data_IF_313436095971
#
_entry.id   IF_313436095971
#
_cell.length_a   1.000
_cell.length_b   1.000
_cell.length_c   1.000
_cell.angle_alpha   90.00
_cell.angle_beta   90.00
_cell.angle_gamma   90.00
#
_symmetry.space_group_name_H-M   'P 1'
#
loop_
_entity.id
_entity.type
_entity.pdbx_description
1 polymer ?
#
# COMPACT_ATOMS: atom_id res chain seq x y z
N UNK A 1 6.13 -19.16 -19.91
CA UNK A 1 4.53 -18.56 -19.33
C UNK A 1 4.68 -17.72 -17.74
N UNK A 2 4.76 -16.36 -17.15
CA UNK A 2 4.94 -16.17 -16.02
C UNK A 2 3.83 -17.15 -15.57
N UNK A 3 4.42 -17.66 -14.17
CA UNK A 3 3.61 -18.52 -13.16
C UNK A 3 2.37 -16.89 -12.69
N UNK A 4 1.45 -17.05 -12.96
CA UNK A 4 0.22 -16.18 -12.08
C UNK A 4 0.42 -17.03 -10.92
N UNK A 5 0.87 -16.00 -9.56
CA UNK A 5 0.96 -16.20 -8.36
C UNK A 5 -0.27 -16.89 -7.55
N UNK A 6 0.11 -18.12 -6.89
CA UNK A 6 -0.74 -18.73 -5.74
C UNK A 6 -2.14 -18.30 -5.49
N UNK A 7 -2.95 -18.19 -5.84
CA UNK A 7 -4.33 -17.85 -5.01
C UNK A 7 -3.76 -17.04 -3.74
N UNK A 8 -4.07 -16.15 -3.01
CA UNK A 8 -4.18 -15.64 -1.92
C UNK A 8 -5.11 -15.77 -0.81
N UNK A 9 -4.69 -16.70 -0.25
CA UNK A 9 -5.66 -17.18 1.04
C UNK A 9 -5.79 -15.57 1.54
N UNK A 10 -7.45 -15.40 1.77
CA UNK A 10 -7.81 -14.01 1.94
C UNK A 10 -8.69 -13.88 3.42
N UNK A 11 -8.47 -15.69 4.51
CA UNK A 11 -8.81 -16.00 5.38
C UNK A 11 -8.07 -15.33 6.72
N UNK A 12 -6.73 -14.92 6.22
CA UNK A 12 -5.62 -14.26 7.18
C UNK A 12 -5.62 -12.67 7.26
N UNK A 13 -6.49 -12.01 6.55
CA UNK A 13 -6.46 -10.69 6.46
C UNK A 13 -7.94 -10.07 6.80
N UNK A 14 -7.55 -9.48 7.50
CA UNK A 14 -8.69 -7.51 7.96
C UNK A 14 -8.80 -6.86 6.55
N UNK A 15 -10.27 -6.58 6.97
CA UNK A 15 -10.10 -5.60 5.84
C UNK A 15 -10.42 -4.27 6.55
N UNK A 16 -9.97 -3.17 5.57
CA UNK A 16 -10.20 -1.50 6.40
C UNK A 16 -11.21 -1.07 5.80
N UNK A 17 -12.36 -0.92 6.02
CA UNK A 17 -13.75 -0.94 5.69
C UNK A 17 -14.37 0.24 6.20
N UNK A 18 -14.02 0.41 8.32
CA UNK A 18 -14.36 1.04 8.68
C UNK A 18 -13.14 1.22 9.88
N UNK A 19 -13.44 2.78 10.79
CA UNK A 19 -13.07 3.61 11.68
C UNK A 19 -11.98 2.42 12.53
N UNK A 20 -12.96 1.40 12.53
CA UNK A 20 -12.47 0.88 14.11
C UNK A 20 -11.34 -0.46 13.18
N UNK A 21 -11.54 -0.84 12.23
CA UNK A 21 -10.51 -1.40 11.33
C UNK A 21 -9.09 -0.82 11.30
N UNK A 22 -9.32 0.71 10.90
CA UNK A 22 -8.03 1.37 10.76
C UNK A 22 -7.94 1.66 12.12
N UNK A 23 -8.30 1.76 13.44
CA UNK A 23 -7.48 1.76 14.79
C UNK A 23 -7.25 0.65 14.71
N UNK A 24 -7.61 -0.58 15.12
CA UNK A 24 -6.94 -1.60 15.20
C UNK A 24 -5.61 -2.06 14.04
N UNK A 25 -5.60 -1.49 12.85
CA UNK A 25 -4.26 -1.70 12.10
C UNK A 25 -3.05 -1.17 13.29
N UNK A 26 -3.45 0.43 13.50
CA UNK A 26 -3.03 1.78 13.94
C UNK A 26 -2.27 0.95 15.56
N UNK A 27 -3.58 0.47 15.99
CA UNK A 27 -2.57 -0.41 17.64
C UNK A 27 -2.64 -1.65 17.74
N UNK A 28 -2.06 -2.24 16.43
CA UNK A 28 -1.64 -3.55 16.96
C UNK A 28 -0.13 -3.10 15.95
N UNK A 29 0.25 -2.78 15.16
CA UNK A 29 1.54 -1.98 14.48
C UNK A 29 2.21 -0.86 15.39
N UNK A 30 1.51 -0.03 15.88
CA UNK A 30 2.02 0.61 16.40
C UNK A 30 2.20 1.81 15.95
N UNK A 31 1.59 2.02 15.07
CA UNK A 31 1.41 3.41 13.46
C UNK A 31 2.26 2.99 12.63
N UNK A 32 3.17 4.35 11.72
CA UNK A 32 3.65 3.96 10.70
C UNK A 32 5.01 5.00 10.59
N UNK A 33 5.11 5.88 11.59
CA UNK A 33 5.86 7.21 11.97
C UNK A 33 7.57 6.35 12.14
N UNK A 34 7.76 5.49 11.96
CA UNK A 34 9.01 4.81 11.92
C UNK A 34 9.39 3.36 11.04
N UNK A 35 8.69 3.11 10.25
CA UNK A 35 8.15 2.23 9.39
C UNK A 35 9.26 2.63 8.04
N UNK A 36 9.66 1.95 7.46
CA UNK A 36 10.25 1.87 5.75
C UNK A 36 8.93 0.64 5.13
N UNK A 37 8.59 1.10 3.40
CA UNK A 37 8.48 0.53 2.97
C UNK A 37 9.76 -0.88 2.32
N UNK A 38 9.60 -2.17 2.64
CA UNK A 38 10.73 -2.91 2.18
C UNK A 38 10.52 -3.85 1.28
N UNK A 39 9.06 -3.90 0.91
CA UNK A 39 8.99 -5.00 -0.33
C UNK A 39 7.03 -4.34 -1.01
N UNK A 40 7.13 -4.44 -2.55
CA UNK A 40 5.84 -4.23 -2.76
C UNK A 40 6.13 -5.27 -4.10
N UNK A 41 5.13 -5.76 -4.16
CA UNK A 41 4.24 -6.65 -5.45
C UNK A 41 2.94 -7.01 -5.85
N UNK A 42 3.12 -6.38 -7.41
CA UNK A 42 2.11 -6.19 -8.17
C UNK A 42 1.81 -7.05 -8.73
N UNK A 43 0.01 -7.52 -9.29
CA UNK A 43 -0.03 -8.36 -10.09
C UNK A 43 -0.83 -7.93 -11.31
N UNK A 44 -0.37 -7.61 -12.08
CA UNK A 44 -1.17 -7.33 -13.14
C UNK A 44 0.02 -6.58 -14.74
N UNK A 45 -0.64 -6.38 -15.71
CA UNK A 45 0.13 -5.82 -16.78
C UNK A 45 0.06 -3.92 -16.36
N UNK A 46 1.44 -3.33 -16.08
CA UNK A 46 1.60 -2.12 -15.89
C UNK A 46 2.41 -1.02 -16.26
N UNK A 47 2.31 -0.14 -16.45
CA UNK A 47 2.99 0.65 -17.20
C UNK A 47 4.01 1.27 -16.24
N UNK A 48 5.31 1.47 -16.38
CA UNK A 48 6.21 2.00 -14.88
C UNK A 48 6.38 3.52 -16.19
N UNK A 49 5.93 4.40 -15.72
CA UNK A 49 6.25 5.66 -16.35
C UNK A 49 7.96 6.35 -15.83
N UNK A 50 8.43 7.41 -16.34
CA UNK A 50 10.35 7.90 -16.34
C UNK A 50 10.23 8.05 -14.44
N UNK A 51 9.28 8.49 -13.97
CA UNK A 51 9.62 9.16 -12.80
C UNK A 51 9.37 8.08 -11.58
N UNK A 52 8.84 6.35 -12.07
CA UNK A 52 8.41 5.32 -11.29
C UNK A 52 7.43 5.54 -10.89
N UNK A 53 6.40 5.80 -11.56
CA UNK A 53 5.14 6.18 -11.51
C UNK A 53 4.58 5.10 -12.18
N UNK A 54 3.42 4.06 -11.48
CA UNK A 54 3.01 3.35 -12.13
C UNK A 54 1.30 4.12 -12.17
N UNK A 55 1.15 4.41 -13.48
CA UNK A 55 -0.08 4.87 -13.91
C UNK A 55 -0.67 3.65 -14.79
N UNK A 56 -1.65 3.26 -13.81
CA UNK A 56 -2.32 2.15 -14.53
C UNK A 56 -4.23 2.76 -15.75
N UNK A 57 -3.52 1.98 -16.50
CA UNK A 57 -4.20 2.57 -17.61
C UNK A 57 -5.98 2.21 -17.62
N UNK A 58 -6.95 3.33 -17.99
CA UNK A 58 -8.43 3.51 -17.80
C UNK A 58 -9.13 2.36 -18.40
N UNK A 59 -10.72 2.14 -18.12
CA UNK A 59 -11.06 1.38 -17.26
C UNK A 59 -10.91 -0.07 -17.40
N UNK A 60 -10.40 -0.41 -18.23
CA UNK A 60 -10.76 -1.99 -18.99
C UNK A 60 -10.04 -3.14 -18.66
N UNK A 61 -9.44 -3.05 -17.40
CA UNK A 61 -8.10 -3.89 -17.10
C UNK A 61 -8.36 -4.10 -15.35
N UNK A 62 -9.61 -3.37 -15.14
CA UNK A 62 -9.39 -3.23 -13.13
C UNK A 62 -10.13 -4.08 -12.50
N UNK A 63 -10.23 -5.29 -13.18
CA UNK A 63 -10.94 -6.37 -11.57
C UNK A 63 -9.96 -7.08 -11.08
N UNK A 64 -8.78 -7.58 -11.65
CA UNK A 64 -7.77 -8.59 -11.03
C UNK A 64 -6.67 -7.91 -10.59
N UNK A 65 -7.01 -6.91 -10.64
CA UNK A 65 -5.30 -5.84 -10.49
C UNK A 65 -5.01 -6.18 -8.61
N UNK A 66 -4.22 -6.68 -8.45
CA UNK A 66 -3.84 -6.57 -6.95
C UNK A 66 -2.26 -6.30 -6.35
N UNK A 67 -2.49 -5.37 -5.13
CA UNK A 67 -0.92 -4.89 -4.96
C UNK A 67 -0.73 -5.36 -3.37
N UNK A 68 0.39 -6.16 -3.24
CA UNK A 68 1.22 -6.31 -2.09
C UNK A 68 2.30 -5.70 -1.54
N UNK A 69 1.75 -4.69 -0.26
CA UNK A 69 2.71 -3.94 0.45
C UNK A 69 3.60 -4.17 1.61
N UNK A 70 4.73 -4.29 1.70
CA UNK A 70 5.15 -4.85 2.92
C UNK A 70 5.66 -3.37 3.66
N UNK A 71 5.23 -2.83 5.11
CA UNK A 71 6.10 -1.98 5.63
C UNK A 71 6.86 -2.85 7.23
N UNK A 72 7.85 -2.45 7.69
CA UNK A 72 8.83 -2.60 8.45
C UNK A 72 8.56 -2.11 9.62
N UNK A 73 8.62 -1.81 10.79
CA UNK A 73 9.64 -0.73 11.38
C UNK A 73 10.47 -1.15 11.97
N UNK A 74 11.44 0.08 12.04
CA UNK A 74 13.14 -0.02 11.78
C UNK A 74 13.67 0.12 13.46
N UNK A 75 12.50 0.03 14.50
CA UNK A 75 12.68 0.57 15.98
C UNK A 75 12.93 -0.66 16.94
N UNK A 76 12.74 -0.87 18.02
CA UNK A 76 14.04 -2.56 18.25
C UNK A 76 12.58 -3.59 18.74
N UNK A 77 11.57 -3.83 18.34
CA UNK A 77 10.68 -4.37 18.05
C UNK A 77 10.42 -4.80 16.23
N UNK A 78 11.03 -5.24 15.99
CA UNK A 78 10.67 -5.53 14.18
C UNK A 78 9.11 -6.22 13.94
N UNK A 79 8.23 -5.34 14.10
CA UNK A 79 6.97 -5.71 13.42
C UNK A 79 7.19 -5.23 12.10
N UNK A 80 5.95 -6.32 11.22
CA UNK A 80 6.25 -6.33 10.16
C UNK A 80 4.35 -5.88 9.74
N UNK A 81 4.08 -5.00 8.59
CA UNK A 81 2.33 -5.05 8.89
C UNK A 81 2.56 -5.27 6.80
N UNK A 82 1.72 -6.19 6.49
CA UNK A 82 1.14 -6.26 4.82
C UNK A 82 0.27 -5.47 4.78
N UNK A 83 -0.23 -4.79 3.77
CA UNK A 83 -1.46 -4.36 2.84
C UNK A 83 -1.70 -5.43 1.43
N UNK A 84 -2.76 -5.44 1.42
CA UNK A 84 -2.79 -6.17 0.30
C UNK A 84 -3.95 -4.84 -0.18
N UNK A 85 -3.92 -4.61 -1.61
CA UNK A 85 -4.92 -3.74 -2.28
C UNK A 85 -5.66 -4.76 -3.41
N UNK A 86 -7.02 -4.44 -3.23
CA UNK A 86 -7.69 -5.01 -4.40
C UNK A 86 -8.22 -4.13 -5.32
N UNK A 87 -8.76 -4.32 -6.37
CA UNK A 87 -9.24 -3.36 -7.37
C UNK A 87 -8.23 -2.37 -7.77
N UNK A 88 -6.78 -2.41 -7.65
CA UNK A 88 -6.04 -1.24 -7.85
C UNK A 88 -6.67 -0.08 -8.70
N UNK A 89 -6.46 1.05 -8.64
CA UNK A 89 -6.48 2.26 -9.54
C UNK A 89 -5.47 2.83 -10.17
N UNK A 90 -4.67 3.37 -9.10
CA UNK A 90 -3.80 3.86 -9.06
C UNK A 90 -2.63 3.52 -8.16
N UNK A 91 -1.39 3.85 -8.31
CA UNK A 91 -0.14 3.40 -7.57
C UNK A 91 1.12 4.07 -7.83
N UNK A 92 1.53 5.05 -7.13
CA UNK A 92 2.46 6.06 -7.41
C UNK A 92 3.28 5.83 -5.84
N UNK A 93 5.12 5.40 -6.89
CA UNK A 93 5.49 5.01 -5.98
C UNK A 93 6.95 6.06 -6.25
N UNK A 94 7.59 7.08 -5.24
CA UNK A 94 8.09 8.20 -5.29
C UNK A 94 9.47 7.43 -4.70
N UNK A 95 10.74 7.04 -5.34
CA UNK A 95 11.80 6.39 -4.65
C UNK A 95 12.65 8.08 -4.54
N UNK A 96 13.27 8.55 -3.38
CA UNK A 96 13.91 9.53 -3.16
C UNK A 96 15.28 8.59 -3.15
N UNK A 97 16.26 9.26 -3.48
CA UNK A 97 17.48 8.81 -3.67
C UNK A 97 17.90 7.65 -2.74
N UNK A 98 18.73 6.89 -3.32
CA UNK A 98 19.44 5.59 -3.15
C UNK A 98 19.89 5.71 -1.66
N UNK A 99 19.93 6.82 -0.83
CA UNK A 99 20.91 7.03 0.93
C UNK A 99 19.41 7.60 1.49
N UNK A 100 18.20 7.57 1.56
CA UNK A 100 17.31 8.05 2.85
C UNK A 100 16.36 6.73 3.03
N UNK A 101 16.17 5.77 4.19
CA UNK A 101 15.03 5.03 3.94
C UNK A 101 14.18 6.22 4.53
N UNK A 102 13.21 6.46 3.65
CA UNK A 102 12.31 7.32 3.90
C UNK A 102 11.44 6.61 5.02
N UNK A 103 11.89 7.21 6.43
CA UNK A 103 10.69 7.03 7.24
C UNK A 103 9.76 7.40 7.29
N UNK A 104 8.62 7.10 6.89
CA UNK A 104 7.00 7.07 6.86
C UNK A 104 6.79 8.04 7.98
N UNK A 105 6.85 9.54 8.03
CA UNK A 105 5.98 10.40 9.04
C UNK A 105 4.53 10.56 8.95
N UNK A 106 3.86 10.03 7.76
CA UNK A 106 2.54 10.24 7.80
C UNK A 106 1.72 9.45 7.39
N UNK A 107 0.77 8.87 7.19
CA UNK A 107 -0.39 8.07 6.79
C UNK A 107 -1.59 8.67 6.84
N UNK A 108 -2.38 8.41 5.55
CA UNK A 108 -3.44 8.90 5.25
C UNK A 108 -4.38 8.14 4.68
N UNK A 109 -5.54 7.72 5.24
CA UNK A 109 -6.41 6.88 4.75
C UNK A 109 -7.61 7.22 4.63
N UNK A 110 -8.45 7.53 3.28
CA UNK A 110 -9.76 7.77 3.12
C UNK A 110 -10.24 6.95 2.11
N UNK A 111 -12.08 7.41 2.51
CA UNK A 111 -12.48 6.64 1.27
C UNK A 111 -12.97 8.27 0.35
N UNK A 112 -12.84 7.64 -0.69
CA UNK A 112 -13.08 8.75 -2.03
C UNK A 112 -14.74 7.95 -2.42
N UNK A 113 -15.44 9.61 -2.70
CA UNK A 113 -17.08 9.39 -3.39
C UNK A 113 -17.20 8.26 -4.49
N UNK A 114 -16.08 8.18 -4.77
CA UNK A 114 -16.53 6.65 -5.58
C UNK A 114 -16.85 5.41 -5.06
N UNK A 115 -16.49 5.24 -3.78
CA UNK A 115 -16.78 4.21 -2.51
C UNK A 115 -14.97 3.34 -2.59
N UNK A 116 -13.93 4.32 -3.20
CA UNK A 116 -12.54 3.22 -3.07
C UNK A 116 -12.13 4.00 -2.24
N UNK A 117 -10.47 3.46 -1.69
CA UNK A 117 -9.67 3.39 -0.48
C UNK A 117 -8.67 4.55 -1.23
N UNK A 118 -7.91 5.32 -0.98
CA UNK A 118 -6.96 6.22 -0.83
C UNK A 118 -6.18 5.65 0.37
N UNK A 119 -4.78 5.33 0.03
CA UNK A 119 -3.86 5.18 1.43
C UNK A 119 -2.87 5.67 0.32
N UNK A 120 -2.39 6.68 1.20
CA UNK A 120 -0.86 7.64 1.45
C UNK A 120 -0.18 7.62 2.68
N UNK A 121 0.79 6.91 1.75
CA UNK A 121 2.17 7.34 3.12
C UNK A 121 3.13 8.23 2.49
N UNK A 122 3.98 9.17 3.30
CA UNK A 122 5.05 10.28 2.89
C UNK A 122 5.61 10.64 4.16
N UNK A 123 7.25 10.75 4.04
CA UNK A 123 8.33 11.05 4.80
C UNK A 123 8.14 12.43 5.08
N UNK A 124 7.26 13.33 4.30
CA UNK A 124 7.09 15.00 4.95
C UNK A 124 5.76 15.32 4.69
N UNK A 125 5.40 16.30 5.22
CA UNK A 125 4.03 16.79 5.10
C UNK A 125 3.98 17.61 3.66
N UNK A 126 4.34 17.62 2.97
CA UNK A 126 4.52 18.68 1.69
C UNK A 126 4.15 17.35 -0.08
N UNK A 127 2.95 16.76 0.65
CA UNK A 127 2.36 15.85 -0.76
C UNK A 127 2.86 15.55 -1.75
N UNK A 128 3.92 14.83 -1.76
CA UNK A 128 5.08 13.87 -2.78
C UNK A 128 5.10 12.58 -1.58
N UNK A 129 3.74 11.92 -1.86
CA UNK A 129 4.02 10.93 -1.39
C UNK A 129 5.08 9.49 -1.38
N UNK A 130 5.77 8.80 -0.64
CA UNK A 130 6.73 7.96 -0.85
C UNK A 130 5.55 7.00 -1.57
N UNK A 131 4.68 6.93 -1.25
CA UNK A 131 3.84 5.36 -1.10
C UNK A 131 2.38 6.15 -1.71
N UNK A 132 1.48 5.85 -2.78
CA UNK A 132 -0.02 6.44 -2.76
C UNK A 132 -0.32 5.10 -3.29
N UNK A 133 -1.77 4.15 -2.95
CA UNK A 133 -2.42 3.57 -3.65
C UNK A 133 -3.87 3.54 -3.72
N UNK A 134 -4.23 3.54 -5.17
CA UNK A 134 -6.15 3.75 -4.40
C UNK A 134 -6.11 2.34 -4.84
N UNK A 135 -7.30 2.31 -4.38
CA UNK A 135 -8.35 0.28 -4.71
C UNK A 135 -9.38 0.38 -4.45
N UNK A 136 -10.18 -0.39 -4.75
CA UNK A 136 -11.70 -1.01 -4.32
C UNK A 136 -11.64 -1.50 -2.76
N UNK A 137 -10.49 -2.27 -2.26
CA UNK A 137 -10.69 -2.79 -1.41
C UNK A 137 -9.17 -2.87 -0.50
N UNK A 138 -8.57 -2.40 0.60
CA UNK A 138 -7.33 -3.20 1.19
C UNK A 138 -7.85 -3.26 2.57
N UNK A 139 -7.07 -4.53 2.32
CA UNK A 139 -7.12 -5.34 3.70
C UNK A 139 -5.57 -5.20 4.43
N UNK A 140 -5.36 -5.91 5.58
CA UNK A 140 -4.00 -5.92 6.28
C UNK A 140 -3.68 -7.12 7.54
N UNK A 141 -2.86 -7.15 7.69
CA UNK A 141 -2.01 -8.45 8.67
C UNK A 141 -0.93 -8.06 9.30
N UNK A 142 -1.03 -8.70 10.41
CA UNK A 142 0.76 -8.82 11.01
C UNK A 142 1.31 -9.99 9.62
N UNK A 143 2.71 -9.84 9.51
CA UNK A 143 3.42 -10.18 8.80
C UNK A 143 4.96 -11.25 9.40
#
# INVERSE_FOLDING_TARGET
MPVLPTQVNLDDWTTLDSEEAVNQLINTFGGFSDCILTRHESWGECHVDDDLCIVYPPPAFAADQKLRATFERQSAHVKSVELLFLGLKCLQVIARDAHRDGIINTVRIERLEDGDLSFVASAQENAEGIFSATARSILWREA
#
